data_IF_737965888907
#
_entry.id   IF_737965888907
#
_cell.length_a   1.000
_cell.length_b   1.000
_cell.length_c   1.000
_cell.angle_alpha   90.00
_cell.angle_beta   90.00
_cell.angle_gamma   90.00
#
_symmetry.space_group_name_H-M   'P 1'
#
loop_
_entity.id
_entity.type
_entity.pdbx_description
1 polymer ?
#
# COMPACT_ATOMS: atom_id res chain seq x y z
N UNK A 1 16.45 -7.09 14.01
CA UNK A 1 16.27 -6.23 13.53
C UNK A 1 14.86 -5.90 13.14
N UNK A 2 14.55 -4.90 13.91
CA UNK A 2 13.33 -4.14 13.94
C UNK A 2 13.13 -3.68 11.95
N UNK A 3 12.82 -4.43 11.48
CA UNK A 3 12.16 -3.89 10.28
C UNK A 3 11.22 -2.82 10.40
N UNK A 4 11.49 -1.48 9.80
CA UNK A 4 10.22 -0.88 10.07
C UNK A 4 9.56 -0.53 8.77
N UNK A 5 8.12 -0.78 9.32
CA UNK A 5 7.25 -0.90 8.50
C UNK A 5 7.40 0.32 7.77
N UNK A 6 7.47 0.26 6.60
CA UNK A 6 7.33 1.61 5.47
C UNK A 6 6.07 1.47 5.28
N UNK A 7 5.20 2.26 5.83
CA UNK A 7 3.72 2.66 5.69
C UNK A 7 3.57 3.31 4.70
N UNK A 8 4.52 4.30 4.26
CA UNK A 8 4.02 5.46 3.17
C UNK A 8 4.67 4.89 2.02
N UNK A 9 6.01 4.25 1.93
CA UNK A 9 6.19 3.81 0.72
C UNK A 9 6.04 2.49 -0.12
N UNK A 10 6.54 1.96 -1.29
CA UNK A 10 6.05 1.21 -1.35
C UNK A 10 6.85 -0.28 -1.16
N UNK A 11 6.71 -1.49 -0.88
CA UNK A 11 7.65 -2.59 -0.08
C UNK A 11 7.94 -3.77 -1.51
N UNK A 12 9.06 -4.50 -1.76
CA UNK A 12 8.55 -5.54 -2.44
C UNK A 12 7.48 -6.35 -2.58
N UNK A 13 7.12 -6.66 -1.49
CA UNK A 13 6.35 -7.48 -0.99
C UNK A 13 5.38 -6.89 -1.91
N UNK A 14 4.48 -5.32 -1.69
CA UNK A 14 3.22 -5.34 -2.75
C UNK A 14 3.86 -5.48 -4.28
N UNK A 15 4.99 -5.87 -4.76
CA UNK A 15 5.02 -5.45 -6.12
C UNK A 15 4.34 -7.15 -6.62
N UNK A 16 3.50 -7.16 -8.13
CA UNK A 16 3.36 -8.46 -8.49
C UNK A 16 4.16 -8.65 -9.45
N UNK A 17 4.67 -7.65 -10.73
CA UNK A 17 5.42 -7.78 -11.61
C UNK A 17 5.72 -6.51 -12.04
N UNK A 18 6.75 -6.11 -13.28
CA UNK A 18 7.28 -5.65 -14.07
C UNK A 18 6.46 -5.39 -15.38
N UNK A 19 6.48 -4.16 -15.84
CA UNK A 19 5.44 -4.22 -17.13
C UNK A 19 6.00 -3.36 -17.99
N UNK A 20 6.27 -2.88 -18.99
CA UNK A 20 6.67 -1.94 -20.03
C UNK A 20 5.80 -0.91 -20.42
N UNK A 21 5.64 0.16 -20.04
CA UNK A 21 4.54 1.43 -20.23
C UNK A 21 5.34 2.51 -20.68
N UNK A 22 4.87 2.79 -21.87
CA UNK A 22 5.25 4.07 -22.83
C UNK A 22 6.82 4.05 -23.20
N UNK A 23 7.27 2.71 -23.02
CA UNK A 23 9.14 2.39 -23.17
C UNK A 23 9.63 3.12 -21.95
N UNK A 24 9.18 2.90 -21.11
CA UNK A 24 9.73 2.70 -19.32
C UNK A 24 9.28 1.18 -19.19
N UNK A 25 9.85 0.85 -17.95
CA UNK A 25 9.89 -0.24 -17.13
C UNK A 25 9.40 0.17 -16.02
N UNK A 26 8.10 -0.31 -15.61
CA UNK A 26 7.26 0.37 -14.54
C UNK A 26 6.83 -1.27 -13.91
N UNK A 27 6.55 -1.00 -12.40
CA UNK A 27 6.55 -1.73 -11.53
C UNK A 27 4.72 -2.11 -11.35
N UNK A 28 4.06 -3.22 -11.66
CA UNK A 28 2.63 -3.63 -10.77
C UNK A 28 2.72 -3.44 -9.33
N UNK A 29 1.95 -2.51 -8.37
CA UNK A 29 1.97 -3.07 -7.23
C UNK A 29 0.43 -2.75 -6.78
N UNK A 30 0.70 -3.42 -5.56
CA UNK A 30 -1.00 -3.96 -4.99
C UNK A 30 -0.66 -2.97 -3.21
N UNK A 31 -2.00 -2.91 -3.09
CA UNK A 31 -2.44 -1.95 -1.70
C UNK A 31 -4.15 -1.91 -1.67
N UNK A 32 -4.16 -2.32 -0.20
CA UNK A 32 -5.97 -1.49 0.54
C UNK A 32 -6.46 -1.28 -0.77
N UNK A 33 -6.35 0.34 -1.62
CA UNK A 33 -7.14 0.86 -2.26
C UNK A 33 -7.27 0.05 -3.84
N UNK A 34 -6.54 -0.86 -4.05
CA UNK A 34 -6.36 -1.73 -5.42
C UNK A 34 -4.91 -1.39 -6.31
N UNK A 35 -4.56 -1.84 -7.50
CA UNK A 35 -3.32 -1.84 -8.35
C UNK A 35 -2.98 -0.38 -8.60
N UNK A 36 -1.67 -0.01 -8.34
CA UNK A 36 -1.27 0.92 -8.87
C UNK A 36 0.35 0.93 -9.47
N UNK A 37 1.08 1.77 -10.64
CA UNK A 37 1.99 1.65 -10.85
C UNK A 37 3.05 2.25 -9.87
N UNK A 38 4.22 1.88 -9.76
CA UNK A 38 5.33 2.43 -9.22
C UNK A 38 6.60 2.47 -9.98
N UNK A 39 7.58 2.64 -9.72
CA UNK A 39 8.71 2.64 -10.11
C UNK A 39 9.97 2.07 -9.16
N UNK A 40 11.35 1.80 -10.28
CA UNK A 40 11.97 0.39 -8.87
C UNK A 40 12.86 1.18 -8.05
N UNK A 41 13.18 2.74 -8.01
CA UNK A 41 13.50 3.80 -7.50
C UNK A 41 12.90 4.13 -6.34
N UNK A 42 11.33 3.85 -6.34
CA UNK A 42 10.94 4.12 -4.91
C UNK A 42 10.28 2.70 -4.07
N UNK A 43 10.61 1.76 -4.37
CA UNK A 43 10.80 0.70 -3.63
C UNK A 43 11.53 0.17 -2.76
N UNK A 44 11.08 -0.16 -1.06
CA UNK A 44 11.99 -0.14 -0.24
C UNK A 44 12.91 0.73 0.26
N UNK A 45 12.41 2.42 -0.47
CA UNK A 45 12.66 3.54 -0.08
C UNK A 45 12.13 4.12 1.62
N UNK A 46 12.81 4.47 2.39
CA UNK A 46 12.34 5.41 3.41
C UNK A 46 11.51 6.60 3.31
N UNK A 47 10.79 6.56 1.79
CA UNK A 47 9.87 7.56 1.48
C UNK A 47 8.48 7.45 1.35
N UNK A 48 7.62 8.27 0.70
CA UNK A 48 6.21 8.32 0.71
C UNK A 48 6.71 7.59 -0.99
N UNK A 49 5.73 6.98 -1.84
CA UNK A 49 5.53 7.04 -3.01
C UNK A 49 4.46 7.68 -3.50
N UNK A 50 5.22 8.52 -4.59
CA UNK A 50 3.88 9.47 -4.29
C UNK A 50 3.19 8.59 -5.52
N UNK A 51 3.52 8.20 -6.67
CA UNK A 51 2.35 7.33 -7.38
C UNK A 51 1.07 6.41 -6.90
N UNK A 52 1.53 6.18 -5.65
CA UNK A 52 0.36 5.46 -4.44
C UNK A 52 -0.62 6.25 -4.67
N UNK A 53 -0.49 7.27 -3.92
CA UNK A 53 -1.28 8.44 -3.52
C UNK A 53 -1.83 9.60 -4.54
N UNK A 54 -0.73 9.71 -5.70
CA UNK A 54 -1.08 10.99 -6.45
C UNK A 54 -1.81 10.48 -7.50
N UNK A 55 -1.57 9.01 -8.59
CA UNK A 55 -2.03 8.98 -9.71
C UNK A 55 -3.93 8.15 -9.12
N UNK A 56 -4.84 8.52 -10.47
CA UNK A 56 -5.68 7.99 -10.27
C UNK A 56 -5.16 6.23 -10.76
N UNK A 57 -6.49 5.48 -9.80
CA UNK A 57 -6.28 4.36 -10.07
C UNK A 57 -7.05 3.36 -11.32
N UNK A 58 -7.96 4.49 -11.66
CA UNK A 58 -8.35 4.32 -12.86
C UNK A 58 -7.43 3.96 -14.46
N UNK A 59 -6.65 4.66 -14.21
CA UNK A 59 -5.64 4.88 -15.19
C UNK A 59 -4.62 3.52 -15.46
N UNK A 60 -4.62 3.20 -13.89
CA UNK A 60 -4.13 1.91 -14.20
C UNK A 60 -4.70 0.31 -15.10
N UNK A 61 -6.18 0.74 -13.70
CA UNK A 61 -7.33 -0.05 -14.17
C UNK A 61 -7.56 0.00 -15.94
N UNK A 62 -8.13 0.73 -16.64
CA UNK A 62 -7.94 0.58 -18.27
C UNK A 62 -6.85 0.26 -18.79
N UNK A 63 -5.26 0.72 -18.34
CA UNK A 63 -3.79 0.08 -19.15
C UNK A 63 -4.32 -1.25 -19.09
N UNK A 64 -4.57 -1.79 -17.56
CA UNK A 64 -4.44 -3.66 -17.72
C UNK A 64 -5.60 -4.30 -18.75
N UNK A 65 -7.11 -3.65 -18.67
CA UNK A 65 -7.88 -3.76 -19.59
C UNK A 65 -7.72 -3.96 -20.91
N UNK A 66 -6.93 -2.41 -21.49
CA UNK A 66 -6.56 -2.44 -22.68
C UNK A 66 -5.24 -3.79 -23.08
N UNK A 67 -4.33 -4.45 -22.22
CA UNK A 67 -3.64 -5.46 -21.85
C UNK A 67 -4.77 -6.95 -22.20
N UNK A 68 -5.31 -6.73 -21.84
CA UNK A 68 -6.33 -7.70 -21.43
C UNK A 68 -6.29 -8.78 -20.47
N UNK A 69 -5.63 -7.79 -19.15
CA UNK A 69 -5.52 -8.34 -18.17
C UNK A 69 -6.69 -8.16 -17.03
N UNK A 70 -7.40 -8.80 -16.58
CA UNK A 70 -8.38 -8.60 -15.62
C UNK A 70 -8.03 -7.84 -14.35
N UNK A 71 -8.14 -6.86 -13.88
CA UNK A 71 -8.20 -6.11 -12.73
C UNK A 71 -7.93 -6.59 -11.84
N UNK A 72 -9.56 -7.27 -11.65
CA UNK A 72 -10.25 -7.22 -10.50
C UNK A 72 -9.35 -9.18 -10.55
N UNK A 73 -9.29 -9.81 -11.18
CA UNK A 73 -8.62 -11.09 -10.54
C UNK A 73 -7.15 -10.74 -10.56
N UNK A 74 -6.64 -9.89 -10.78
CA UNK A 74 -5.14 -9.82 -10.45
C UNK A 74 -5.01 -8.85 -8.76
N UNK A 75 -6.28 -7.89 -8.74
CA UNK A 75 -6.03 -8.00 -7.56
C UNK A 75 -6.24 -8.79 -6.07
N UNK A 76 -7.65 -9.56 -6.48
CA UNK A 76 -8.18 -11.10 -5.72
C UNK A 76 -6.88 -11.67 -5.58
N UNK A 77 -6.37 -12.24 -6.21
CA UNK A 77 -5.29 -13.46 -6.75
C UNK A 77 -3.95 -12.31 -5.63
N UNK A 78 -3.59 -11.56 -5.45
CA UNK A 78 -2.24 -10.63 -4.95
C UNK A 78 -2.82 -9.71 -4.07
N UNK A 79 -3.79 -10.23 -2.84
CA UNK A 79 -4.23 -9.51 -1.76
C UNK A 79 -3.29 -9.78 -0.75
N UNK A 80 -2.83 -10.84 -0.70
CA UNK A 80 -2.53 -11.76 0.70
C UNK A 80 -1.13 -10.73 0.22
N UNK A 81 -0.08 -10.56 -0.80
CA UNK A 81 0.65 -9.09 -0.71
C UNK A 81 0.50 -7.63 -0.06
N UNK A 82 -0.76 -7.40 0.18
CA UNK A 82 -1.26 -6.23 1.20
C UNK A 82 -0.65 -6.39 2.74
N UNK A 83 0.56 -5.33 2.64
CA UNK A 83 1.17 -5.51 4.31
C UNK A 83 -0.27 -4.77 4.67
N UNK A 84 -0.95 -5.12 5.53
CA UNK A 84 -1.65 -4.41 6.37
C UNK A 84 -0.80 -4.14 8.17
N UNK A 85 -0.78 -3.03 8.14
CA UNK A 85 -0.20 -2.42 9.45
C UNK A 85 -1.26 -2.43 10.41
N UNK A 86 -0.80 -3.97 10.98
CA UNK A 86 -1.67 -4.63 12.16
C UNK A 86 -1.56 -3.18 12.84
N UNK A 87 -3.08 -3.24 13.07
CA UNK A 87 -3.26 -1.45 13.92
C UNK A 87 -2.52 -1.60 15.35
N UNK A 88 -2.11 -0.53 15.86
CA UNK A 88 -1.61 -0.06 16.79
C UNK A 88 -2.82 -0.88 17.89
N UNK A 89 -2.01 -1.96 19.38
CA UNK A 89 -2.93 -2.60 20.27
C UNK A 89 -3.64 -1.59 20.80
N UNK A 90 -5.18 -1.45 20.38
CA UNK A 90 -5.94 -0.33 20.84
C UNK A 90 -5.35 0.10 22.42
N UNK A 91 -4.63 1.13 22.13
CA UNK A 91 -4.02 1.80 24.17
C UNK A 91 -5.56 1.40 25.07
N UNK A 92 -5.15 0.69 25.66
CA UNK A 92 -6.26 0.47 26.63
C UNK A 92 -6.23 1.39 27.53
N UNK A 93 -7.20 2.23 27.26
CA UNK A 93 -7.50 3.99 27.98
C UNK A 93 -7.55 3.53 29.55
N UNK A 94 -6.43 3.48 30.66
CA UNK A 94 -6.90 2.77 31.58
C UNK A 94 -8.02 3.68 32.49
N UNK A 95 -9.07 3.49 32.63
CA UNK A 95 -10.10 3.87 33.74
C UNK A 95 -9.64 4.26 34.85
N UNK A 96 -8.44 4.05 34.74
CA UNK A 96 -8.48 4.00 36.52
C UNK A 96 -7.19 5.46 36.45
N UNK A 97 -7.33 6.51 35.47
CA UNK A 97 -6.72 7.50 35.23
C UNK A 97 -7.65 8.56 35.88
N UNK A 98 -8.96 8.18 35.35
CA UNK A 98 -10.02 9.20 34.94
C UNK A 98 -10.77 10.02 36.19
N UNK A 99 -10.46 8.79 37.19
CA UNK A 99 -11.23 9.17 38.64
C UNK A 99 -10.45 9.43 39.65
N UNK A 100 -9.91 10.64 39.57
CA UNK A 100 -9.05 11.94 40.38
C UNK A 100 -8.99 13.20 40.60
N UNK A 101 -10.30 13.57 39.33
CA UNK A 101 -10.71 15.27 39.27
C UNK A 101 -11.90 15.17 39.68
N UNK A 102 -12.58 13.96 40.29
CA UNK A 102 -14.32 14.44 41.20
C UNK A 102 -14.27 14.66 42.36
N UNK A 103 -13.15 15.14 43.69
CA UNK A 103 -13.31 15.09 44.96
C UNK A 103 -12.60 16.48 45.45
N UNK A 104 -13.91 17.37 45.27
CA UNK A 104 -14.19 18.34 45.62
C UNK A 104 -15.09 18.47 47.08
#
# INVERSE_FOLDING_TARGET
MATAINRFGTTSDMIIQSMEKDGAEVLLAIDDKGLYFTSQDRVDRNMADTNRYAVSRNVVRDYLEKMGLSPVELFEQNKHRIRKSDGEPKKKLNPLKASKRGAK
#
